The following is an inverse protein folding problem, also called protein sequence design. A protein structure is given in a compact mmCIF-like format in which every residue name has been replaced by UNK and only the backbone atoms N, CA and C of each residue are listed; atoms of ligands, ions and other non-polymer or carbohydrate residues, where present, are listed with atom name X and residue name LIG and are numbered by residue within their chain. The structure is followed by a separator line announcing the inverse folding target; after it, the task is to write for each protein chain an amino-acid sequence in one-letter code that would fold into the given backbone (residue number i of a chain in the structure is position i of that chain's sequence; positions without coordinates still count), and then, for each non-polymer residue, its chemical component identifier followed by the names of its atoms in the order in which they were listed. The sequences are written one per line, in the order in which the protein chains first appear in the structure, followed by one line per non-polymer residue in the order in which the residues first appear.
data_IF_429008678963
#
_entry.id   IF_429008678963
#
_cell.length_a   1.000
_cell.length_b   1.000
_cell.length_c   1.000
_cell.angle_alpha   90.00
_cell.angle_beta   90.00
_cell.angle_gamma   90.00
#
_symmetry.space_group_name_H-M   'P 1'
#
loop_
_entity.id
_entity.type
_entity.pdbx_description
1 polymer ?
#
# COMPACT_ATOMS: atom_id res chain seq x y z
N UNK A 1 3.97 -11.01 14.80
CA UNK A 1 3.45 -11.10 13.34
C UNK A 1 3.90 -10.55 12.21
N UNK A 2 4.62 -11.02 11.04
CA UNK A 2 5.26 -10.43 10.23
C UNK A 2 4.46 -10.11 9.42
N UNK A 3 3.28 -8.76 8.78
CA UNK A 3 2.70 -8.34 8.40
C UNK A 3 3.33 -8.49 6.19
N UNK A 4 4.19 -8.48 6.37
CA UNK A 4 5.47 -7.39 4.82
C UNK A 4 5.25 -9.11 4.22
N UNK A 5 4.81 -10.04 4.98
CA UNK A 5 4.80 -11.66 4.00
C UNK A 5 3.74 -11.90 3.12
N UNK A 6 2.35 -10.62 3.80
CA UNK A 6 0.98 -11.21 2.65
C UNK A 6 1.22 -10.35 2.01
N UNK A 7 2.13 -9.58 1.39
CA UNK A 7 1.79 -8.49 0.48
C UNK A 7 2.97 -8.89 -0.84
N UNK A 8 3.26 -8.62 -1.80
CA UNK A 8 3.83 -9.20 -2.50
C UNK A 8 4.22 -7.73 -4.12
N UNK A 9 4.86 -7.53 -4.31
CA UNK A 9 5.20 -6.67 -5.62
C UNK A 9 4.36 -6.89 -6.40
N UNK A 10 3.24 -5.88 -6.95
CA UNK A 10 2.33 -6.04 -7.96
C UNK A 10 1.28 -6.03 -7.23
N UNK A 11 1.12 -6.03 -6.22
CA UNK A 11 -0.14 -6.46 -5.54
C UNK A 11 -0.64 -4.72 -5.19
N UNK A 12 -2.42 -4.79 -5.77
CA UNK A 12 -3.58 -3.92 -5.69
C UNK A 12 -3.40 -3.94 -4.36
N UNK A 13 -3.83 -2.38 -3.39
CA UNK A 13 -4.18 -2.12 -2.49
C UNK A 13 -4.51 -1.16 -2.37
N UNK A 14 -5.85 -0.81 -1.68
CA UNK A 14 -6.76 0.33 -1.00
C UNK A 14 -6.04 1.19 0.03
N UNK A 15 -6.01 2.54 0.26
CA UNK A 15 -5.41 3.42 1.43
C UNK A 15 -6.49 3.78 1.97
N UNK A 16 -6.03 2.78 3.21
CA UNK A 16 -7.56 2.87 4.19
C UNK A 16 -7.06 4.15 5.27
N UNK A 17 -5.84 4.40 5.59
CA UNK A 17 -5.34 5.83 6.22
C UNK A 17 -4.42 6.21 5.96
N UNK A 18 -4.34 7.66 5.98
CA UNK A 18 -3.38 8.49 5.46
C UNK A 18 -3.14 9.58 6.16
N UNK A 19 -2.68 10.61 6.21
CA UNK A 19 -2.35 12.07 6.38
C UNK A 19 -2.77 12.93 5.02
N UNK A 20 -2.89 12.51 4.15
CA UNK A 20 -3.29 13.10 3.37
C UNK A 20 -4.63 12.57 2.12
N UNK A 21 -4.32 13.60 1.22
CA UNK A 21 -5.96 13.07 0.41
C UNK A 21 -6.71 12.02 -0.40
N UNK A 22 -4.80 10.80 -0.31
CA UNK A 22 -5.35 9.82 -0.90
C UNK A 22 -6.13 8.39 -0.32
N UNK A 23 -6.84 8.96 0.68
CA UNK A 23 -7.78 8.11 1.06
C UNK A 23 -8.74 7.04 0.24
N UNK A 24 -8.65 5.94 0.13
CA UNK A 24 -9.61 5.51 -0.66
C UNK A 24 -9.30 4.72 -2.33
N UNK A 25 -7.81 5.43 -2.15
CA UNK A 25 -7.30 5.40 -3.64
C UNK A 25 -6.87 3.87 -3.46
N UNK A 26 -6.72 3.36 -4.98
CA UNK A 26 -5.86 1.67 -5.46
C UNK A 26 -4.93 2.27 -6.23
N UNK A 27 -4.17 1.29 -4.94
CA UNK A 27 -2.27 1.86 -5.78
C UNK A 27 -1.59 0.22 -5.58
N UNK A 28 -0.65 0.15 -6.01
CA UNK A 28 0.26 -1.26 -6.78
C UNK A 28 1.37 -0.53 -5.96
N UNK A 29 1.59 -1.75 -5.53
CA UNK A 29 2.89 -2.21 -4.46
C UNK A 29 3.99 -2.43 -5.25
N UNK A 30 5.08 -1.40 -5.26
CA UNK A 30 6.11 -1.65 -6.29
C UNK A 30 7.94 -1.81 -5.21
N UNK A 31 7.19 -1.85 -4.08
CA UNK A 31 8.25 -2.22 -3.10
C UNK A 31 7.55 -2.69 -1.98
N UNK A 32 8.19 -3.94 -1.14
CA UNK A 32 7.92 -4.52 0.16
C UNK A 32 9.42 -4.21 1.37
N UNK A 33 9.37 -3.67 2.35
CA UNK A 33 10.14 -3.89 3.43
C UNK A 33 9.43 -4.15 4.75
N UNK A 34 10.15 -4.41 5.45
CA UNK A 34 9.50 -4.96 6.91
C UNK A 34 8.77 -4.23 7.70
N UNK A 35 8.84 -3.03 7.53
CA UNK A 35 8.00 -1.71 8.46
C UNK A 35 6.70 -1.33 7.31
N UNK A 36 7.42 -1.19 5.95
CA UNK A 36 6.13 -0.30 5.03
C UNK A 36 6.40 -0.96 3.68
N UNK A 37 5.35 -0.10 3.28
CA UNK A 37 5.85 -0.95 1.18
C UNK A 37 5.47 0.76 0.54
N UNK A 38 5.81 0.61 -1.06
CA UNK A 38 6.17 1.76 -1.31
C UNK A 38 4.72 1.43 -2.34
N UNK A 39 3.76 2.18 -2.26
CA UNK A 39 2.83 2.36 -3.22
C UNK A 39 2.47 3.23 -4.40
N UNK A 40 2.82 3.09 -5.55
CA UNK A 40 2.16 3.76 -6.61
C UNK A 40 0.70 4.14 -6.97
N UNK A 41 0.50 5.39 -6.74
CA UNK A 41 -1.01 5.80 -7.03
C UNK A 41 -1.49 5.93 -8.31
N UNK A 42 -2.47 6.16 -8.58
CA UNK A 42 -3.09 5.92 -10.54
C UNK A 42 -2.40 7.46 -10.82
N UNK A 43 -1.88 8.53 -9.99
CA UNK A 43 -1.57 9.60 -10.86
C UNK A 43 -0.23 9.45 -10.79
N UNK A 44 0.76 8.23 -10.51
CA UNK A 44 1.69 8.43 -10.71
C UNK A 44 3.03 8.58 -9.69
N UNK A 45 2.00 8.98 -8.55
CA UNK A 45 2.98 9.39 -7.44
C UNK A 45 3.12 8.42 -6.56
N UNK A 46 4.15 7.85 -5.69
CA UNK A 46 4.89 7.01 -5.32
C UNK A 46 4.93 7.52 -3.51
N UNK A 47 3.96 6.81 -2.91
CA UNK A 47 3.91 7.13 -1.11
C UNK A 47 4.36 5.72 -0.68
N UNK A 48 5.15 6.18 0.41
CA UNK A 48 5.69 4.69 1.59
C UNK A 48 3.96 4.83 2.44
N UNK A 49 3.93 3.94 3.05
CA UNK A 49 2.65 3.15 3.79
C UNK A 49 3.22 2.28 3.99
N UNK A 50 2.66 2.13 5.70
CA UNK A 50 2.81 1.40 7.39
C UNK A 50 1.85 0.11 6.95
N UNK A 51 1.97 -0.95 7.62
CA UNK A 51 1.18 -1.36 6.88
C UNK A 51 -0.54 -1.39 7.26
N UNK A 52 -0.85 -0.67 8.60
CA UNK A 52 -1.92 -0.58 9.05
C UNK A 52 -2.58 0.95 8.00
N UNK A 53 -2.15 1.10 7.03
CA UNK A 53 -2.73 2.08 6.20
C UNK A 53 -2.98 1.96 4.97
N UNK A 54 -2.59 0.96 4.59
CA UNK A 54 -3.10 0.06 3.36
C UNK A 54 -3.79 -1.74 3.72
N UNK A 55 -5.04 -2.23 2.80
CA UNK A 55 -5.73 -3.45 2.41
C UNK A 55 -5.19 -3.83 1.30
N UNK A 56 -5.57 -4.93 1.65
CA UNK A 56 -5.66 -5.97 0.58
C UNK A 56 -6.95 -5.71 -0.62
N UNK A 57 -7.18 -5.90 -1.50
CA UNK A 57 -8.00 -5.38 -2.77
C UNK A 57 -8.56 -7.01 -3.11
N UNK A 58 -7.37 -7.94 -2.93
CA UNK A 58 -7.34 -9.69 -3.16
C UNK A 58 -8.62 -10.04 -2.13
N UNK A 59 -9.23 -11.40 -2.48
CA UNK A 59 -9.66 -11.50 -1.10
C UNK A 59 -10.24 -13.08 -1.41
#
# INVERSE_FOLDING_TARGET
MKNYKLFNVGDKVTIVRSHSNDIGQIGTIILVRPSYCKIQLPNGEIKNHTYGQFASLAQ
#
